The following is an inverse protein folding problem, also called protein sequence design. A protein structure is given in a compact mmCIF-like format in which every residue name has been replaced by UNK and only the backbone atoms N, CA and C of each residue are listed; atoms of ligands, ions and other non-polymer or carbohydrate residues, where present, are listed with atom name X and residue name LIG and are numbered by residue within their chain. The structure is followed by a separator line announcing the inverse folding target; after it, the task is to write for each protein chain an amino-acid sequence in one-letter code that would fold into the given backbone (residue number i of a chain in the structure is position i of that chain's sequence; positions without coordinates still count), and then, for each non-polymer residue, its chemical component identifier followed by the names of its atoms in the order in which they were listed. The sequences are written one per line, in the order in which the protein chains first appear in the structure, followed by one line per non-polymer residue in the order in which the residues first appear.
data_IF_474432158181
#
_entry.id   IF_474432158181
#
_cell.length_a   1.000
_cell.length_b   1.000
_cell.length_c   1.000
_cell.angle_alpha   90.00
_cell.angle_beta   90.00
_cell.angle_gamma   90.00
#
_symmetry.space_group_name_H-M   'P 1'
#
loop_
_entity.id
_entity.type
_entity.pdbx_description
1 polymer ?
#
# COMPACT_ATOMS: atom_id res chain seq x y z
N UNK A 1 13.44 3.41 -13.28
CA UNK A 1 14.91 4.41 -12.96
C UNK A 1 14.99 4.71 -14.30
N UNK A 2 15.11 5.90 -14.83
CA UNK A 2 15.77 6.54 -16.40
C UNK A 2 16.91 7.43 -16.15
N UNK A 3 17.82 7.38 -17.22
CA UNK A 3 18.91 8.75 -16.45
C UNK A 3 18.69 9.90 -17.97
N UNK A 4 17.99 10.87 -18.02
CA UNK A 4 18.53 11.39 -19.61
C UNK A 4 19.95 12.30 -19.53
N UNK A 5 20.44 11.88 -20.99
CA UNK A 5 21.81 12.41 -21.63
C UNK A 5 21.51 13.37 -22.86
N UNK A 6 21.60 14.40 -22.55
CA UNK A 6 21.76 15.68 -23.40
C UNK A 6 22.62 15.26 -24.68
N UNK A 7 23.83 14.89 -24.47
CA UNK A 7 24.36 14.55 -25.53
C UNK A 7 24.69 13.41 -25.90
N UNK A 8 23.75 12.38 -25.69
CA UNK A 8 23.79 10.84 -26.30
C UNK A 8 23.45 10.97 -27.57
N UNK A 9 24.12 10.57 -29.00
CA UNK A 9 23.76 9.93 -30.36
C UNK A 9 23.33 8.89 -29.90
N UNK A 10 22.34 9.12 -30.58
CA UNK A 10 21.34 7.33 -30.51
C UNK A 10 21.74 6.51 -31.26
N UNK A 11 23.36 5.99 -31.70
CA UNK A 11 24.15 5.33 -32.19
C UNK A 11 25.29 4.83 -31.68
N UNK A 12 25.84 5.70 -29.93
CA UNK A 12 26.94 5.44 -29.30
C UNK A 12 26.17 5.13 -28.25
N UNK A 13 27.09 3.53 -27.35
CA UNK A 13 26.86 3.01 -26.55
C UNK A 13 27.80 3.74 -26.02
N UNK A 14 27.37 4.53 -24.79
CA UNK A 14 28.91 5.06 -23.58
C UNK A 14 28.63 4.34 -22.39
N UNK A 15 29.70 3.24 -22.43
CA UNK A 15 29.89 2.26 -21.57
C UNK A 15 29.98 3.25 -20.10
N UNK A 16 30.88 4.24 -19.97
CA UNK A 16 31.12 4.95 -19.01
C UNK A 16 29.59 5.42 -17.95
N UNK A 17 28.81 6.01 -18.88
CA UNK A 17 27.47 6.76 -18.17
C UNK A 17 26.81 5.25 -18.29
N UNK A 18 26.45 3.86 -18.49
CA UNK A 18 25.88 2.99 -18.64
C UNK A 18 26.20 2.16 -16.73
N UNK A 19 27.95 2.63 -16.80
CA UNK A 19 28.74 1.71 -15.48
C UNK A 19 27.81 2.55 -14.03
N UNK A 20 27.72 4.14 -14.70
CA UNK A 20 27.90 4.63 -13.60
C UNK A 20 26.20 4.85 -13.40
N UNK A 21 25.29 4.36 -14.31
CA UNK A 21 23.79 4.63 -14.08
C UNK A 21 23.35 3.11 -13.11
N UNK A 22 24.43 2.28 -13.84
CA UNK A 22 23.98 0.97 -12.89
C UNK A 22 24.35 0.95 -11.57
N UNK A 23 25.47 1.67 -10.94
CA UNK A 23 26.14 2.27 -10.05
C UNK A 23 24.81 2.45 -8.83
N UNK A 24 24.07 3.89 -9.86
CA UNK A 24 22.73 4.32 -8.98
C UNK A 24 21.90 3.28 -8.48
N UNK A 25 21.37 2.63 -9.46
CA UNK A 25 20.46 1.66 -9.83
C UNK A 25 20.33 0.11 -8.63
N UNK A 26 21.64 -0.15 -8.71
CA UNK A 26 21.74 -0.87 -7.36
C UNK A 26 21.74 -0.53 -5.75
N UNK A 27 22.22 1.10 -5.20
CA UNK A 27 22.70 1.52 -4.58
C UNK A 27 20.35 1.72 -4.22
N UNK A 28 20.01 2.09 -5.11
CA UNK A 28 18.24 2.01 -5.03
C UNK A 28 17.81 0.62 -4.51
N UNK A 29 18.23 -0.26 -5.07
CA UNK A 29 17.71 -1.84 -5.17
C UNK A 29 18.16 -2.29 -3.85
N UNK A 30 19.63 -1.77 -3.19
CA UNK A 30 19.80 -2.03 -1.72
C UNK A 30 18.72 -0.95 -0.73
N UNK A 31 18.50 -0.03 -1.39
CA UNK A 31 17.42 0.69 -0.49
C UNK A 31 16.36 0.29 -0.63
N UNK A 32 15.41 -0.39 -1.43
CA UNK A 32 14.34 -1.50 -1.27
C UNK A 32 14.12 -2.49 -0.74
N UNK A 33 15.69 -2.77 -0.80
CA UNK A 33 15.52 -4.60 -0.04
C UNK A 33 15.96 -3.86 1.72
N UNK A 34 16.41 -2.56 1.75
CA UNK A 34 16.21 -2.34 3.22
C UNK A 34 14.91 -1.94 3.97
N UNK A 35 14.35 -1.76 3.10
CA UNK A 35 12.90 -0.86 3.25
C UNK A 35 12.02 -2.72 3.72
N UNK A 36 12.68 -3.57 3.30
CA UNK A 36 12.04 -4.97 3.13
C UNK A 36 10.58 -5.13 2.02
N UNK A 37 10.95 -4.53 0.93
CA UNK A 37 10.46 -4.64 -0.38
C UNK A 37 11.70 -5.28 -1.81
N UNK A 38 11.22 -6.61 -1.78
CA UNK A 38 12.17 -7.28 -2.72
C UNK A 38 11.74 -6.93 -4.23
N UNK A 39 13.31 -6.55 -4.95
CA UNK A 39 12.99 -6.09 -5.89
C UNK A 39 14.17 -6.58 -6.58
N UNK A 40 14.06 -7.25 -7.96
CA UNK A 40 15.16 -7.79 -8.94
C UNK A 40 15.25 -7.11 -10.09
N UNK A 41 16.16 -7.58 -11.02
CA UNK A 41 16.26 -6.89 -12.13
C UNK A 41 15.70 -8.27 -12.91
N UNK A 42 15.02 -7.26 -14.12
CA UNK A 42 14.35 -8.32 -15.13
C UNK A 42 15.12 -8.59 -16.36
N UNK A 43 15.90 -10.01 -16.26
CA UNK A 43 16.11 -10.31 -17.36
C UNK A 43 15.79 -10.06 -19.15
N UNK A 44 15.76 -10.76 -19.85
CA UNK A 44 15.44 -10.30 -21.75
C UNK A 44 14.23 -11.10 -21.54
N UNK A 45 13.93 -12.29 -21.37
CA UNK A 45 12.85 -13.13 -21.07
C UNK A 45 11.42 -12.04 -20.37
N UNK A 46 11.68 -11.96 -19.13
CA UNK A 46 10.54 -11.49 -18.40
C UNK A 46 10.93 -9.70 -18.76
N UNK A 47 11.67 -8.86 -19.85
CA UNK A 47 11.33 -7.83 -19.75
C UNK A 47 10.61 -7.94 -21.41
N UNK A 48 10.91 -8.63 -21.87
CA UNK A 48 9.65 -9.03 -23.36
C UNK A 48 8.49 -9.25 -22.95
N UNK A 49 8.17 -10.37 -21.90
CA UNK A 49 6.93 -10.95 -21.33
C UNK A 49 5.98 -9.33 -20.50
N UNK A 50 6.85 -8.69 -19.95
CA UNK A 50 6.41 -7.27 -19.48
C UNK A 50 6.00 -5.99 -20.49
N UNK A 51 6.84 -6.23 -21.58
CA UNK A 51 6.28 -5.57 -22.77
C UNK A 51 5.02 -5.97 -23.12
N UNK A 52 4.98 -7.37 -24.23
CA UNK A 52 4.12 -7.91 -24.38
C UNK A 52 2.86 -7.82 -23.39
N UNK A 53 2.53 -8.33 -21.81
CA UNK A 53 2.03 -7.99 -21.48
C UNK A 53 1.11 -6.57 -20.81
N UNK A 54 2.41 -5.08 -21.53
CA UNK A 54 1.75 -4.09 -20.79
C UNK A 54 0.81 -3.51 -22.02
N UNK A 55 1.60 -4.12 -23.10
CA UNK A 55 0.70 -3.25 -25.16
C UNK A 55 -0.39 -4.37 -25.56
N UNK A 56 -0.84 -4.96 -24.69
CA UNK A 56 -1.96 -5.84 -24.47
C UNK A 56 -3.02 -5.71 -23.34
N UNK A 57 -2.34 -4.93 -22.53
CA UNK A 57 -3.12 -4.53 -21.28
C UNK A 57 -3.62 -5.95 -20.68
N UNK A 58 -2.94 -6.87 -20.40
CA UNK A 58 -3.16 -8.24 -19.82
C UNK A 58 -2.31 -9.03 -19.00
N UNK A 59 -2.23 -8.90 -17.90
CA UNK A 59 -1.85 -9.12 -16.73
C UNK A 59 -2.43 -10.69 -16.08
N UNK A 60 -3.38 -11.37 -16.79
CA UNK A 60 -3.93 -12.53 -15.91
C UNK A 60 -3.28 -13.95 -17.02
N UNK A 61 -3.28 -13.76 -18.18
CA UNK A 61 -3.09 -14.53 -18.98
C UNK A 61 -1.31 -15.21 -18.99
N UNK A 62 -1.61 -16.69 -19.16
CA UNK A 62 -0.25 -17.35 -18.78
C UNK A 62 0.67 -16.66 -20.38
N UNK A 63 0.30 -17.11 -21.60
CA UNK A 63 0.69 -16.46 -22.70
C UNK A 63 -0.30 -15.39 -23.32
N UNK A 64 0.80 -14.30 -23.47
CA UNK A 64 -0.17 -12.76 -23.84
C UNK A 64 1.08 -12.80 -24.89
N UNK A 65 0.57 -12.12 -25.71
CA UNK A 65 1.18 -11.22 -27.31
C UNK A 65 0.84 -9.49 -27.20
N UNK A 66 1.34 -8.97 -28.01
CA UNK A 66 1.20 -7.06 -28.07
C UNK A 66 -0.39 -7.27 -29.17
N UNK A 67 -0.82 -6.47 -28.76
CA UNK A 67 -2.07 -6.26 -29.88
C UNK A 67 -2.27 -5.12 -30.89
N UNK A 68 -2.77 -5.22 -32.11
CA UNK A 68 -2.53 -3.81 -32.89
C UNK A 68 -3.39 -2.89 -32.17
N UNK A 69 -3.48 -1.54 -32.07
CA UNK A 69 -3.99 -0.45 -31.36
C UNK A 69 -4.80 0.26 -32.74
N UNK A 70 -6.31 0.19 -32.13
CA UNK A 70 -7.12 1.42 -32.90
C UNK A 70 -7.51 2.73 -31.67
N UNK A 71 -7.50 3.92 -32.37
CA UNK A 71 -6.79 4.85 -31.40
C UNK A 71 -8.17 5.72 -32.14
N UNK A 72 -8.86 5.71 -30.86
CA UNK A 72 -10.27 6.65 -31.05
C UNK A 72 -9.76 8.13 -30.30
N UNK A 73 -10.83 9.24 -30.12
CA UNK A 73 -10.40 10.72 -29.50
C UNK A 73 -10.53 10.70 -28.06
N UNK A 74 -10.97 9.34 -27.37
CA UNK A 74 -11.03 9.26 -26.27
C UNK A 74 -10.67 8.19 -25.35
N UNK A 75 -10.32 6.92 -26.12
CA UNK A 75 -10.11 5.40 -25.98
C UNK A 75 -9.21 4.83 -27.05
N UNK A 76 -8.59 3.55 -26.54
CA UNK A 76 -7.52 2.75 -27.24
C UNK A 76 -8.44 1.59 -27.51
N UNK A 77 -8.78 0.86 -28.71
CA UNK A 77 -8.79 -0.35 -28.62
C UNK A 77 -7.58 -1.35 -28.64
N UNK A 78 -7.62 -2.04 -27.94
CA UNK A 78 -6.35 -2.92 -27.90
C UNK A 78 -6.87 -4.65 -28.11
N UNK A 79 -6.57 -5.19 -28.78
CA UNK A 79 -7.50 -6.92 -28.93
C UNK A 79 -8.34 -6.74 -28.56
N UNK A 80 -9.39 -7.69 -27.06
CA UNK A 80 -10.19 -7.30 -26.70
C UNK A 80 -10.63 -6.72 -25.61
N UNK A 81 -9.90 -5.48 -25.25
CA UNK A 81 -10.18 -4.47 -24.78
C UNK A 81 -9.84 -3.04 -25.15
N UNK A 82 -10.99 -2.33 -24.16
CA UNK A 82 -11.10 -1.30 -24.47
C UNK A 82 -10.41 -0.45 -23.57
N UNK A 83 -9.23 0.80 -23.71
CA UNK A 83 -8.40 1.67 -23.26
C UNK A 83 -8.85 2.80 -22.47
N UNK A 84 -8.67 3.16 -21.47
CA UNK A 84 -8.87 5.14 -21.35
C UNK A 84 -7.88 5.19 -20.64
N UNK A 85 -6.91 6.43 -20.78
CA UNK A 85 -6.14 7.01 -19.92
C UNK A 85 -6.29 8.30 -18.85
N UNK A 86 -6.73 8.19 -17.64
CA UNK A 86 -7.27 9.42 -16.86
C UNK A 86 -5.76 10.13 -16.08
N UNK A 87 -5.44 11.19 -16.57
CA UNK A 87 -4.52 11.91 -16.00
C UNK A 87 -5.01 12.76 -14.79
N UNK A 88 -3.75 12.89 -13.59
CA UNK A 88 -4.15 14.26 -12.76
C UNK A 88 -4.10 15.49 -13.13
N UNK A 89 -3.19 15.54 -14.19
CA UNK A 89 -2.30 16.59 -14.54
C UNK A 89 -3.65 17.76 -15.04
N UNK A 90 -4.09 18.30 -14.21
CA UNK A 90 -4.85 19.73 -14.73
C UNK A 90 -4.46 20.79 -14.32
N UNK A 91 -4.39 21.92 -14.58
CA UNK A 91 -3.79 23.30 -13.82
C UNK A 91 -4.78 23.83 -12.43
N UNK A 92 -6.10 22.71 -12.63
CA UNK A 92 -6.98 23.09 -11.59
C UNK A 92 -6.62 21.83 -10.79
N UNK A 93 -5.77 21.11 -10.82
CA UNK A 93 -5.87 19.72 -9.45
C UNK A 93 -4.94 20.37 -8.63
N UNK A 94 -4.83 21.43 -8.11
CA UNK A 94 -3.90 21.85 -7.72
C UNK A 94 -3.81 21.46 -5.52
N UNK A 95 -4.41 20.90 -5.42
CA UNK A 95 -4.62 20.50 -3.93
C UNK A 95 -4.14 19.32 -3.37
N UNK A 96 -2.71 18.84 -3.80
CA UNK A 96 -2.68 18.13 -3.01
C UNK A 96 -1.99 17.71 -1.91
N UNK A 97 -2.39 16.51 -1.05
CA UNK A 97 -2.01 16.79 0.29
C UNK A 97 -0.16 16.73 0.27
N UNK A 98 0.14 17.75 1.57
CA UNK A 98 1.72 17.99 2.07
C UNK A 98 2.29 16.95 2.77
N UNK A 99 1.32 16.12 2.75
CA UNK A 99 1.78 14.53 4.19
C UNK A 99 1.01 13.31 3.96
N UNK A 100 1.58 12.37 3.77
CA UNK A 100 1.26 10.90 4.23
C UNK A 100 0.12 10.88 4.76
N UNK A 101 -0.64 10.80 4.60
CA UNK A 101 -1.89 10.17 5.83
C UNK A 101 -2.87 9.51 5.44
N UNK A 102 -3.53 8.51 6.01
CA UNK A 102 -5.36 8.27 6.02
C UNK A 102 -5.84 9.44 5.15
N UNK A 103 -6.21 9.64 3.82
CA UNK A 103 -6.69 10.27 3.17
C UNK A 103 -8.45 10.70 3.73
N UNK A 104 -8.98 9.20 3.80
CA UNK A 104 -10.85 9.16 4.22
C UNK A 104 -10.48 8.37 5.05
N UNK A 105 -11.92 8.00 6.04
CA UNK A 105 -12.69 7.08 6.53
C UNK A 105 -13.63 6.77 6.26
N UNK A 106 -14.06 5.36 6.00
CA UNK A 106 -14.62 4.58 5.32
C UNK A 106 -15.83 4.48 6.62
N UNK A 107 -16.81 4.65 6.34
CA UNK A 107 -17.57 4.47 8.04
C UNK A 107 -18.63 2.89 6.98
N UNK A 108 -17.75 1.80 8.24
CA UNK A 108 -18.49 0.47 7.70
C UNK A 108 -19.10 -0.32 9.37
N UNK A 109 -20.64 -0.30 9.48
CA UNK A 109 -20.99 -0.83 10.56
C UNK A 109 -20.63 0.31 11.60
N UNK A 110 -20.78 1.42 11.79
CA UNK A 110 -20.06 2.49 13.37
C UNK A 110 -18.78 2.36 13.37
N UNK A 111 -18.03 1.90 12.42
CA UNK A 111 -16.75 1.57 12.09
C UNK A 111 -16.05 2.36 11.46
N UNK A 112 -15.29 3.33 11.95
CA UNK A 112 -14.74 4.59 10.89
C UNK A 112 -13.10 3.37 10.52
N UNK A 113 -12.98 3.71 9.33
CA UNK A 113 -11.49 2.43 8.69
C UNK A 113 -10.49 3.91 7.73
N UNK A 114 -9.64 4.41 7.85
CA UNK A 114 -8.77 4.93 7.52
C UNK A 114 -8.47 4.30 6.43
N UNK A 115 -8.47 5.00 5.26
CA UNK A 115 -8.38 4.09 3.72
C UNK A 115 -7.49 5.33 2.65
N UNK A 116 -6.46 4.34 2.43
CA UNK A 116 -5.70 4.98 1.50
C UNK A 116 -5.72 5.78 0.06
N UNK A 117 -5.58 7.02 0.12
CA UNK A 117 -6.10 7.33 -1.02
C UNK A 117 -6.11 6.93 -2.07
N UNK A 118 -5.27 5.79 -2.99
CA UNK A 118 -5.22 5.02 -3.78
C UNK A 118 -6.01 3.65 -3.92
N UNK A 119 -6.47 3.51 -2.65
CA UNK A 119 -7.61 2.30 -2.73
C UNK A 119 -9.03 2.54 -3.44
N UNK A 120 -9.00 3.88 -3.82
CA UNK A 120 -10.12 4.31 -4.68
C UNK A 120 -10.33 4.07 -5.82
N UNK A 121 -9.02 3.08 -6.43
CA UNK A 121 -8.35 2.89 -7.72
C UNK A 121 -8.70 1.14 -8.27
N UNK A 122 -8.88 0.68 -6.97
CA UNK A 122 -8.79 -0.81 -6.55
C UNK A 122 -10.82 -1.24 -6.95
N UNK A 123 -11.48 -0.20 -7.19
CA UNK A 123 -12.82 -0.79 -7.05
C UNK A 123 -13.56 0.47 -8.33
N UNK A 124 -12.79 0.45 -9.36
CA UNK A 124 -13.50 1.17 -10.62
C UNK A 124 -14.37 0.25 -11.78
N UNK A 125 -15.42 0.31 -11.44
CA UNK A 125 -16.74 -0.16 -12.07
C UNK A 125 -16.61 -1.02 -13.13
N UNK A 126 -16.65 -2.13 -13.61
CA UNK A 126 -16.74 -2.71 -14.63
C UNK A 126 -15.23 -2.60 -15.52
N UNK A 127 -13.66 -2.06 -14.62
CA UNK A 127 -12.54 -2.30 -14.57
C UNK A 127 -11.90 -3.83 -14.62
N UNK A 128 -11.31 -3.95 -15.71
CA UNK A 128 -10.76 -5.68 -15.82
C UNK A 128 -9.25 -5.57 -15.45
N UNK A 129 -8.67 -4.38 -15.69
CA UNK A 129 -7.12 -4.10 -15.47
C UNK A 129 -7.09 -2.50 -14.81
N UNK A 130 -6.42 -2.38 -13.98
CA UNK A 130 -5.93 -0.99 -13.85
C UNK A 130 -4.36 -0.52 -13.80
N UNK A 131 -4.04 0.52 -14.20
CA UNK A 131 -2.53 0.37 -14.12
C UNK A 131 -1.90 2.08 -13.48
N UNK A 132 -2.03 2.03 -12.49
CA UNK A 132 -1.63 3.35 -12.15
C UNK A 132 0.39 3.77 -12.51
N UNK A 133 0.23 5.14 -13.13
CA UNK A 133 1.73 5.19 -13.22
C UNK A 133 2.03 6.78 -12.42
N UNK A 134 3.35 6.76 -12.00
CA UNK A 134 3.63 7.89 -10.94
C UNK A 134 4.81 8.22 -11.60
N UNK A 135 4.54 9.32 -12.27
CA UNK A 135 6.11 9.24 -12.70
C UNK A 135 6.97 11.21 -11.86
N UNK A 136 8.43 10.51 -11.52
CA UNK A 136 8.68 12.22 -11.21
C UNK A 136 10.01 12.23 -11.39
N UNK A 137 10.14 13.65 -12.01
CA UNK A 137 11.54 13.68 -12.89
C UNK A 137 11.98 14.93 -12.11
N UNK A 138 13.58 14.83 -11.44
CA UNK A 138 14.12 15.39 -10.99
C UNK A 138 15.03 16.07 -11.09
N UNK A 139 14.24 17.75 -11.37
CA UNK A 139 15.21 18.42 -12.19
C UNK A 139 16.24 18.79 -11.87
N UNK A 140 17.44 20.24 -12.36
CA UNK A 140 18.60 20.38 -11.69
C UNK A 140 17.65 21.46 -10.75
N UNK A 141 18.27 21.59 -9.76
CA UNK A 141 17.25 22.52 -8.57
C UNK A 141 17.82 23.96 -8.66
N UNK A 142 19.18 23.93 -9.02
CA UNK A 142 19.75 25.63 -9.31
C UNK A 142 19.05 26.40 -10.08
N UNK A 143 18.70 25.53 -11.58
CA UNK A 143 18.18 25.74 -12.66
C UNK A 143 16.73 26.20 -12.21
N UNK A 144 15.96 25.54 -11.40
CA UNK A 144 14.65 25.85 -11.81
C UNK A 144 14.44 26.87 -10.28
N UNK A 145 14.90 26.80 -9.56
CA UNK A 145 15.18 28.07 -8.55
C UNK A 145 15.29 29.01 -9.36
N UNK A 146 16.30 29.76 -10.21
CA UNK A 146 16.15 30.48 -11.35
C UNK A 146 14.91 30.31 -11.90
N UNK A 147 14.43 30.21 -12.79
CA UNK A 147 13.38 29.67 -13.51
C UNK A 147 12.32 30.55 -12.41
N UNK A 148 11.81 29.77 -11.15
CA UNK A 148 11.15 30.79 -10.51
C UNK A 148 11.34 31.83 -9.76
N UNK A 149 12.25 32.37 -10.17
CA UNK A 149 12.77 34.12 -9.71
C UNK A 149 12.41 34.80 -11.22
N UNK A 150 12.75 34.20 -12.29
CA UNK A 150 12.33 34.88 -13.34
C UNK A 150 10.90 35.03 -13.94
N UNK A 151 9.89 34.06 -12.94
CA UNK A 151 8.87 34.31 -13.18
C UNK A 151 8.51 35.22 -11.90
N UNK A 152 8.61 35.29 -11.10
CA UNK A 152 8.70 36.21 -9.74
C UNK A 152 8.39 37.72 -10.63
N UNK A 153 9.74 37.81 -10.88
CA UNK A 153 10.21 39.08 -11.05
C UNK A 153 9.02 38.97 -12.39
N UNK A 154 9.15 38.38 -13.41
CA UNK A 154 7.75 38.49 -14.24
C UNK A 154 6.47 38.85 -13.67
N UNK A 155 5.94 38.41 -12.90
CA UNK A 155 4.91 38.37 -12.40
C UNK A 155 4.40 39.71 -11.42
N UNK A 156 5.69 40.16 -10.32
CA UNK A 156 5.91 41.69 -10.26
C UNK A 156 6.15 42.85 -11.16
N UNK A 157 6.50 42.52 -12.15
CA UNK A 157 6.84 43.60 -13.05
C UNK A 157 5.14 44.00 -13.86
N UNK A 158 3.88 43.24 -13.43
CA UNK A 158 2.91 43.39 -13.85
C UNK A 158 1.66 43.71 -12.98
N UNK A 159 1.59 44.24 -12.03
CA UNK A 159 0.80 43.99 -10.83
C UNK A 159 -0.05 44.29 -11.32
N UNK A 160 -1.22 43.06 -10.81
CA UNK A 160 -3.02 43.06 -10.76
C UNK A 160 -2.53 41.69 -9.28
N UNK A 161 -4.62 41.80 -8.95
CA UNK A 161 -4.44 40.71 -7.87
C UNK A 161 -3.80 39.38 -8.28
N UNK A 162 -3.80 38.55 -9.30
CA UNK A 162 -3.69 37.51 -9.47
C UNK A 162 -2.05 37.15 -9.97
N UNK A 163 -1.28 38.46 -9.84
CA UNK A 163 0.13 38.00 -10.16
C UNK A 163 0.51 38.20 -8.93
N UNK A 164 0.05 39.16 -8.06
CA UNK A 164 0.61 39.61 -6.59
C UNK A 164 0.61 37.67 -5.61
N UNK A 165 -0.60 37.20 -6.01
CA UNK A 165 -1.14 35.94 -5.61
C UNK A 165 0.40 35.12 -5.91
N UNK A 166 0.90 35.15 -7.15
CA UNK A 166 1.83 34.23 -7.97
C UNK A 166 2.99 34.81 -7.11
N UNK A 167 3.71 35.43 -7.31
CA UNK A 167 4.60 36.24 -6.35
C UNK A 167 4.62 35.99 -5.00
N UNK A 168 3.52 35.58 -3.93
CA UNK A 168 3.43 35.54 -2.94
C UNK A 168 3.66 34.04 -2.31
N UNK A 169 2.91 32.92 -3.85
CA UNK A 169 3.49 31.44 -3.78
C UNK A 169 4.81 31.08 -3.97
N UNK A 170 5.15 31.80 -5.01
CA UNK A 170 6.37 31.29 -5.38
C UNK A 170 7.36 31.75 -4.04
N UNK A 171 7.18 32.99 -3.68
CA UNK A 171 8.05 33.35 -2.42
C UNK A 171 7.78 31.84 -1.41
N UNK A 172 6.84 31.69 -1.08
CA UNK A 172 6.64 30.47 0.18
C UNK A 172 7.48 29.21 -0.69
N UNK A 173 6.92 29.15 -1.57
CA UNK A 173 7.78 27.58 -2.25
C UNK A 173 9.64 27.92 -2.23
N UNK A 174 10.03 28.98 -2.43
CA UNK A 174 11.28 29.42 -2.36
C UNK A 174 11.91 29.02 -0.64
N UNK A 175 10.87 29.69 0.34
CA UNK A 175 10.99 30.02 1.50
C UNK A 175 11.28 28.39 2.20
N UNK A 176 10.55 27.19 1.71
CA UNK A 176 9.90 25.70 2.02
C UNK A 176 11.31 24.98 1.79
N UNK A 177 11.76 25.41 0.41
CA UNK A 177 12.98 24.67 -0.06
C UNK A 177 13.95 25.01 0.30
N UNK A 178 14.18 26.76 0.67
CA UNK A 178 15.45 27.33 1.29
C UNK A 178 15.94 26.60 3.41
N UNK A 179 14.16 26.61 3.62
CA UNK A 179 14.33 26.34 5.23
C UNK A 179 14.55 25.04 5.45
N UNK A 180 14.07 23.57 4.71
CA UNK A 180 13.29 22.56 5.27
C UNK A 180 14.28 21.62 4.70
N UNK A 181 15.13 22.17 3.29
CA UNK A 181 15.98 21.66 2.17
C UNK A 181 15.16 20.43 1.52
N UNK A 182 14.24 20.86 1.04
CA UNK A 182 13.26 20.44 -0.05
C UNK A 182 13.73 20.37 -1.20
N UNK A 183 12.94 19.47 -2.00
CA UNK A 183 13.66 19.46 -3.20
C UNK A 183 11.79 19.39 -4.21
N UNK A 184 12.79 20.35 -5.29
CA UNK A 184 11.38 20.73 -6.26
C UNK A 184 11.26 19.57 -7.13
N UNK A 185 10.39 19.01 -7.79
CA UNK A 185 10.30 17.82 -8.38
C UNK A 185 9.11 18.33 -9.82
N UNK A 186 9.21 17.51 -10.75
CA UNK A 186 8.10 17.65 -11.62
C UNK A 186 7.74 16.38 -11.26
N UNK A 187 6.06 16.13 -11.51
CA UNK A 187 5.28 14.84 -11.66
C UNK A 187 4.46 14.68 -12.61
N UNK A 188 3.48 13.82 -12.97
CA UNK A 188 2.41 13.07 -13.66
C UNK A 188 1.98 12.06 -13.18
N UNK A 189 0.89 11.87 -13.10
CA UNK A 189 -0.06 10.66 -12.51
C UNK A 189 -1.14 10.44 -13.49
N UNK A 190 -1.40 9.38 -13.69
CA UNK A 190 -2.23 9.02 -14.78
C UNK A 190 -2.92 7.68 -14.16
N UNK A 191 -3.95 7.29 -14.85
CA UNK A 191 -4.78 5.40 -14.40
C UNK A 191 -5.00 4.99 -16.14
N UNK A 192 -4.47 3.97 -16.38
CA UNK A 192 -5.10 3.32 -17.76
C UNK A 192 -5.88 2.29 -17.26
N UNK A 193 -7.66 2.54 -17.70
CA UNK A 193 -7.86 1.54 -17.34
C UNK A 193 -8.49 0.90 -18.57
N UNK A 194 -8.93 -0.69 -18.50
CA UNK A 194 -9.41 -1.61 -19.20
C UNK A 194 -10.23 -1.88 -19.21
N UNK A 195 -11.10 -1.87 -20.11
CA UNK A 195 -12.73 -2.62 -19.95
C UNK A 195 -12.55 -3.83 -20.89
N UNK A 196 -13.63 -4.40 -20.99
CA UNK A 196 -13.99 -4.93 -21.99
C UNK A 196 -14.95 -4.16 -22.97
N UNK A 197 -14.73 -4.49 -24.61
CA UNK A 197 -15.57 -3.87 -24.97
C UNK A 197 -17.07 -3.36 -25.35
N UNK A 198 -17.69 -4.19 -24.44
CA UNK A 198 -18.92 -3.63 -24.35
C UNK A 198 -19.44 -3.25 -22.86
N UNK A 199 -18.20 -2.89 -21.83
CA UNK A 199 -18.40 -2.12 -21.32
C UNK A 199 -18.58 -0.45 -21.30
N UNK A 200 -19.39 0.31 -20.85
CA UNK A 200 -19.33 1.72 -21.02
C UNK A 200 -17.98 1.74 -20.07
N UNK A 201 -17.38 2.61 -21.14
CA UNK A 201 -16.38 3.74 -19.87
C UNK A 201 -16.90 5.08 -19.93
N UNK A 202 -17.69 5.52 -19.46
CA UNK A 202 -18.52 6.74 -18.80
C UNK A 202 -18.80 6.42 -17.39
N UNK A 203 -19.03 4.85 -17.10
CA UNK A 203 -19.07 4.53 -15.56
C UNK A 203 -17.94 4.46 -15.03
N UNK A 204 -16.84 4.73 -15.44
CA UNK A 204 -15.19 4.35 -15.19
C UNK A 204 -14.86 6.20 -14.96
N UNK A 205 -15.56 6.20 -16.25
CA UNK A 205 -15.15 8.13 -15.95
C UNK A 205 -15.84 9.23 -14.37
N UNK A 206 -17.41 8.61 -14.91
CA UNK A 206 -17.97 9.09 -13.65
C UNK A 206 -17.69 8.72 -12.45
N UNK A 207 -17.02 7.70 -12.04
CA UNK A 207 -16.67 6.72 -11.12
C UNK A 207 -15.45 7.51 -10.22
N UNK A 208 -14.27 7.79 -11.22
CA UNK A 208 -12.68 8.55 -10.79
C UNK A 208 -13.18 10.12 -10.59
N UNK A 209 -14.57 10.52 -11.61
CA UNK A 209 -14.31 11.76 -11.43
C UNK A 209 -15.61 12.11 -9.79
N UNK A 210 -15.93 11.26 -9.29
CA UNK A 210 -16.29 11.88 -8.13
C UNK A 210 -15.66 11.40 -7.14
N UNK A 211 -15.03 10.10 -6.92
CA UNK A 211 -14.44 10.00 -6.09
C UNK A 211 -12.93 10.78 -5.88
N UNK A 212 -11.98 11.30 -6.83
CA UNK A 212 -11.26 11.99 -6.74
C UNK A 212 -11.72 13.35 -6.67
N UNK A 213 -12.61 14.01 -7.21
CA UNK A 213 -13.34 15.18 -6.93
C UNK A 213 -14.45 15.79 -5.63
N UNK A 214 -14.48 14.91 -4.68
CA UNK A 214 -14.45 14.55 -2.95
C UNK A 214 -13.02 15.26 -2.51
N UNK A 215 -12.21 14.86 -3.36
CA UNK A 215 -11.08 15.04 -2.38
C UNK A 215 -10.14 16.31 -3.03
N UNK A 216 -11.21 16.98 -3.11
CA UNK A 216 -10.36 18.42 -4.18
C UNK A 216 -9.62 18.30 -5.35
N UNK A 217 -9.59 16.60 -6.06
CA UNK A 217 -8.06 16.78 -6.89
C UNK A 217 -9.17 16.07 -8.49
N UNK A 218 -8.98 16.83 -9.07
CA UNK A 218 -9.56 16.96 -10.56
C UNK A 218 -8.78 16.24 -11.81
N UNK A 219 -9.77 15.37 -12.24
CA UNK A 219 -9.09 14.36 -13.59
C UNK A 219 -9.25 14.97 -14.56
N UNK A 220 -8.04 15.41 -15.54
CA UNK A 220 -7.80 16.10 -17.14
C UNK A 220 -8.59 15.26 -17.64
N UNK A 221 -9.24 16.52 -18.42
CA UNK A 221 -10.56 16.55 -19.44
C UNK A 221 -9.64 16.17 -21.16
N UNK A 222 -8.54 16.39 -20.46
CA UNK A 222 -7.64 16.47 -22.25
C UNK A 222 -7.74 15.02 -22.75
N UNK A 223 -8.81 14.41 -23.43
CA UNK A 223 -8.87 13.59 -23.83
C UNK A 223 -7.99 13.19 -25.30
N UNK A 224 -7.60 13.98 -25.91
CA UNK A 224 -7.07 14.11 -27.17
C UNK A 224 -5.50 13.29 -27.64
N UNK A 225 -5.02 13.17 -26.75
CA UNK A 225 -3.25 12.58 -26.26
C UNK A 225 -3.36 11.37 -25.64
N UNK A 226 -4.30 10.51 -25.82
CA UNK A 226 -4.07 9.41 -25.43
C UNK A 226 -3.59 8.27 -25.51
N UNK A 227 -3.06 8.02 -26.67
CA UNK A 227 -2.02 7.14 -27.29
C UNK A 227 -0.89 7.92 -26.98
N UNK A 228 -0.31 9.47 -26.81
CA UNK A 228 0.54 9.61 -26.27
C UNK A 228 1.01 9.08 -24.54
N UNK A 229 -0.16 9.80 -24.09
CA UNK A 229 -0.40 9.30 -22.52
C UNK A 229 0.25 7.84 -22.35
N UNK A 230 -0.58 7.13 -22.84
CA UNK A 230 -0.51 5.12 -23.00
C UNK A 230 0.65 5.35 -22.96
N UNK A 231 1.45 5.31 -24.26
CA UNK A 231 3.18 4.95 -23.90
C UNK A 231 4.44 5.55 -23.24
N UNK A 232 3.61 6.99 -23.08
CA UNK A 232 4.65 7.27 -22.18
C UNK A 232 4.39 6.93 -20.82
N UNK A 233 3.26 6.38 -20.46
CA UNK A 233 3.38 5.14 -19.30
C UNK A 233 4.18 4.33 -19.35
N UNK A 234 4.63 3.74 -19.90
CA UNK A 234 5.48 2.31 -19.90
C UNK A 234 6.65 2.50 -19.41
N UNK A 235 7.20 2.05 -18.28
CA UNK A 235 8.56 2.28 -17.85
C UNK A 235 9.54 2.55 -18.61
N UNK A 236 9.96 3.51 -18.60
CA UNK A 236 11.36 4.00 -19.35
C UNK A 236 11.16 4.68 -19.92
N UNK A 237 9.88 5.10 -21.02
CA UNK A 237 9.02 5.93 -21.95
C UNK A 237 8.82 7.47 -21.62
N UNK A 238 8.97 7.91 -20.27
CA UNK A 238 8.27 8.90 -20.18
C UNK A 238 8.70 10.05 -20.53
N UNK A 239 9.56 10.29 -21.79
CA UNK A 239 9.98 11.19 -22.32
C UNK A 239 9.63 12.16 -23.07
N UNK A 240 8.66 11.49 -23.83
CA UNK A 240 7.09 12.66 -24.47
C UNK A 240 6.44 13.00 -24.10
N UNK A 241 6.35 13.04 -22.59
CA UNK A 241 5.63 14.22 -21.74
C UNK A 241 6.03 15.56 -21.83
N UNK A 242 4.80 16.41 -22.22
CA UNK A 242 4.96 17.69 -22.23
C UNK A 242 5.75 18.36 -20.86
N UNK A 243 6.62 19.30 -20.91
CA UNK A 243 6.50 19.91 -19.44
C UNK A 243 5.69 21.21 -19.64
N UNK A 244 4.81 21.37 -20.60
CA UNK A 244 3.51 22.71 -20.62
C UNK A 244 2.45 22.05 -19.90
N UNK A 245 1.69 20.61 -20.00
CA UNK A 245 0.40 20.28 -20.33
C UNK A 245 0.76 18.91 -19.52
N UNK A 246 1.34 17.94 -19.22
CA UNK A 246 1.25 16.83 -18.56
C UNK A 246 2.23 17.02 -17.20
N UNK A 247 3.02 18.06 -17.40
CA UNK A 247 4.02 17.35 -16.17
C UNK A 247 3.48 19.01 -14.82
N UNK A 248 3.65 18.86 -13.43
CA UNK A 248 3.76 19.98 -13.00
C UNK A 248 4.42 19.84 -11.72
N UNK A 249 5.32 21.32 -11.53
CA UNK A 249 6.24 21.44 -10.67
C UNK A 249 5.34 21.25 -8.98
N UNK A 250 6.23 20.76 -8.22
CA UNK A 250 5.70 20.86 -6.77
C UNK A 250 6.86 20.12 -5.77
N UNK A 251 6.73 19.92 -4.55
CA UNK A 251 7.80 19.82 -3.56
C UNK A 251 7.75 17.88 -3.61
N UNK A 252 8.67 17.58 -3.57
CA UNK A 252 9.25 15.97 -3.22
C UNK A 252 8.21 15.02 -2.44
N UNK A 253 7.86 16.03 -1.21
CA UNK A 253 6.95 15.20 -0.39
C UNK A 253 5.86 15.09 -0.77
N UNK A 254 4.92 15.86 -1.24
CA UNK A 254 3.63 16.03 -1.79
C UNK A 254 3.36 15.34 -2.94
N UNK A 255 4.81 15.02 -4.36
CA UNK A 255 4.45 14.30 -4.86
C UNK A 255 5.05 12.59 -4.48
N UNK A 256 5.36 12.42 -3.13
CA UNK A 256 5.18 11.18 -2.50
C UNK A 256 3.55 11.25 -2.16
N UNK A 257 3.12 11.96 -1.78
CA UNK A 257 1.86 11.58 -0.94
C UNK A 257 0.75 10.95 -2.00
N UNK A 258 0.91 10.54 -3.20
CA UNK A 258 -0.06 10.21 -4.21
C UNK A 258 0.42 8.43 -4.19
N UNK A 259 2.15 8.20 -3.84
CA UNK A 259 2.45 6.63 -4.25
C UNK A 259 1.36 5.74 -3.60
N UNK A 260 1.18 4.33 -4.10
CA UNK A 260 0.86 3.56 -3.98
C UNK A 260 1.25 3.21 -2.64
N UNK A 261 1.17 2.82 -1.54
CA UNK A 261 1.16 2.73 -0.12
C UNK A 261 1.22 1.10 0.42
N UNK A 262 0.53 0.58 -0.32
CA UNK A 262 -0.33 -0.80 0.35
C UNK A 262 0.85 -1.45 0.23
N UNK A 263 1.99 -1.72 1.68
CA UNK A 263 2.77 -2.61 1.82
C UNK A 263 1.79 -3.81 1.58
N UNK A 264 3.20 -4.83 0.78
CA UNK A 264 2.47 -6.35 0.96
C UNK A 264 3.14 -6.46 2.22
N UNK A 265 1.97 -7.09 2.88
CA UNK A 265 2.21 -7.81 4.15
C UNK A 265 2.89 -8.68 4.27
N UNK A 266 3.98 -8.97 4.85
CA UNK A 266 4.80 -10.14 5.04
C UNK A 266 4.29 -11.13 6.32
N UNK A 267 4.38 -12.27 6.00
CA UNK A 267 3.69 -13.39 6.93
C UNK A 267 5.15 -13.57 7.78
N UNK A 268 4.55 -13.79 9.19
CA UNK A 268 5.82 -13.90 10.45
C UNK A 268 6.43 -15.33 9.86
N UNK A 269 7.84 -15.93 9.87
CA UNK A 269 8.60 -16.97 9.43
C UNK A 269 8.56 -17.46 11.01
N UNK A 270 7.29 -18.54 11.65
CA UNK A 270 7.60 -18.78 13.01
C UNK A 270 6.54 -20.37 12.68
N UNK A 271 6.85 -21.04 14.36
CA UNK A 271 6.12 -22.13 13.98
C UNK A 271 4.66 -22.30 14.25
N UNK A 272 4.09 -20.75 15.02
CA UNK A 272 2.55 -20.80 15.58
C UNK A 272 2.46 -19.39 15.14
N UNK A 273 1.22 -19.84 13.98
CA UNK A 273 0.64 -18.88 12.92
C UNK A 273 -0.71 -18.58 13.54
N UNK A 274 -1.17 -17.29 13.36
CA UNK A 274 -2.38 -16.87 13.27
C UNK A 274 -2.78 -16.23 12.29
N UNK A 275 -3.72 -17.33 11.21
CA UNK A 275 -3.97 -16.23 10.46
C UNK A 275 -4.62 -15.09 9.91
N UNK A 276 -4.92 -13.86 9.29
CA UNK A 276 -5.91 -12.70 9.16
C UNK A 276 -5.45 -12.62 7.64
N UNK A 277 -6.70 -11.83 7.49
CA UNK A 277 -6.57 -11.00 6.09
C UNK A 277 -6.73 -9.48 6.13
N UNK A 278 -5.44 -9.39 5.32
CA UNK A 278 -5.78 -7.68 4.90
C UNK A 278 -7.20 -7.18 4.31
N UNK A 279 -6.64 -5.80 4.36
CA UNK A 279 -7.89 -5.45 2.97
C UNK A 279 -8.18 -5.91 1.89
N UNK A 280 -7.39 -6.23 1.33
CA UNK A 280 -7.32 -6.93 -0.17
C UNK A 280 -7.91 -8.59 -0.06
N UNK A 281 -7.56 -9.22 1.33
CA UNK A 281 -8.37 -10.76 1.44
C UNK A 281 -7.17 -10.81 1.12
N UNK A 282 -5.89 -10.67 1.52
CA UNK A 282 -4.46 -11.60 1.05
C UNK A 282 -3.95 -12.01 2.37
N UNK A 283 -4.04 -13.27 2.85
CA UNK A 283 -3.81 -14.57 4.50
C UNK A 283 -2.45 -13.61 4.91
N UNK A 284 -2.42 -13.05 5.60
CA UNK A 284 -1.10 -12.71 6.64
C UNK A 284 -1.02 -13.22 8.31
N UNK A 285 0.21 -14.51 8.00
CA UNK A 285 0.24 -14.77 9.47
C UNK A 285 1.11 -14.46 10.42
N UNK A 286 0.66 -14.09 11.73
CA UNK A 286 0.88 -13.49 12.86
C UNK A 286 1.36 -14.60 13.48
N UNK A 287 2.40 -14.42 14.61
CA UNK A 287 2.80 -15.22 15.61
C UNK A 287 2.57 -14.28 17.05
N UNK A 288 1.22 -14.71 17.44
CA UNK A 288 0.89 -13.61 18.65
C UNK A 288 1.55 -14.12 20.32
N UNK A 289 2.72 -15.66 20.01
CA UNK A 289 2.71 -15.74 21.34
C UNK A 289 4.16 -15.13 21.95
N UNK A 290 4.71 -14.91 20.80
CA UNK A 290 5.95 -13.42 20.89
C UNK A 290 7.17 -14.61 20.75
N UNK A 291 7.15 -16.21 20.52
CA UNK A 291 8.31 -16.84 20.50
C UNK A 291 9.07 -16.64 19.37
N UNK A 292 9.84 -17.52 19.49
CA UNK A 292 11.01 -17.68 18.21
C UNK A 292 10.40 -17.56 16.79
N UNK A 293 11.65 -17.03 16.07
CA UNK A 293 11.02 -16.86 14.48
C UNK A 293 11.90 -15.51 14.09
N UNK A 294 11.71 -15.35 12.81
CA UNK A 294 12.34 -14.63 11.87
C UNK A 294 11.72 -13.35 11.11
N UNK A 295 11.92 -11.83 11.46
CA UNK A 295 10.77 -10.78 11.31
C UNK A 295 9.52 -10.69 11.75
N UNK A 296 9.74 -10.74 13.26
CA UNK A 296 8.34 -10.57 14.41
C UNK A 296 8.07 -9.20 13.96
N UNK A 297 6.75 -9.36 14.37
CA UNK A 297 5.77 -8.00 14.68
C UNK A 297 5.48 -7.94 16.04
N UNK A 298 5.66 -9.07 16.76
CA UNK A 298 5.73 -8.88 18.06
C UNK A 298 6.94 -9.06 18.93
N UNK A 299 6.90 -8.63 19.92
CA UNK A 299 8.37 -8.88 20.96
C UNK A 299 8.14 -9.35 21.89
N UNK A 300 6.86 -9.80 22.00
CA UNK A 300 6.22 -10.42 23.80
C UNK A 300 4.85 -11.66 23.67
N UNK A 301 4.86 -12.16 24.38
CA UNK A 301 3.96 -13.10 24.30
C UNK A 301 2.59 -13.20 25.03
N UNK A 302 2.47 -11.96 25.50
CA UNK A 302 1.31 -11.42 26.38
C UNK A 302 0.39 -10.36 25.15
N UNK A 303 -0.88 -10.57 24.97
CA UNK A 303 -1.76 -9.17 24.33
C UNK A 303 -2.72 -9.01 24.82
N UNK A 304 -2.92 -7.83 24.60
CA UNK A 304 -4.28 -7.02 25.07
C UNK A 304 -5.30 -6.97 24.05
N UNK A 305 -6.93 -7.94 24.18
CA UNK A 305 -7.33 -7.19 23.22
C UNK A 305 -8.53 -6.32 24.08
N UNK A 306 -8.63 -4.97 23.07
CA UNK A 306 -9.46 -4.09 23.65
C UNK A 306 -10.85 -3.99 22.41
N UNK A 307 -11.75 -3.74 22.87
CA UNK A 307 -13.13 -2.95 21.93
C UNK A 307 -14.35 -3.25 22.71
N UNK A 308 -15.11 -1.85 22.22
CA UNK A 308 -16.59 -2.10 22.90
C UNK A 308 -17.45 -3.28 22.78
N UNK A 309 -18.27 -3.68 23.44
CA UNK A 309 -19.60 -4.53 23.28
C UNK A 309 -20.35 -4.61 21.86
N UNK A 310 -20.10 -5.69 21.72
CA UNK A 310 -20.37 -5.96 20.10
C UNK A 310 -19.86 -5.86 19.06
N UNK A 311 -18.05 -5.38 19.46
CA UNK A 311 -17.11 -5.36 18.54
C UNK A 311 -16.82 -6.75 18.02
N UNK A 312 -16.68 -7.96 17.79
CA UNK A 312 -16.35 -8.93 17.66
C UNK A 312 -15.03 -9.73 18.56
N UNK A 313 -15.18 -8.94 19.56
CA UNK A 313 -13.62 -9.73 20.47
C UNK A 313 -13.90 -10.98 20.62
N UNK A 314 -14.95 -11.60 21.16
CA UNK A 314 -15.07 -12.81 21.55
C UNK A 314 -15.13 -13.94 20.20
N UNK A 315 -15.16 -13.35 19.24
CA UNK A 315 -15.57 -13.94 17.88
C UNK A 315 -13.96 -13.81 17.36
N UNK A 316 -13.40 -12.87 17.55
CA UNK A 316 -11.50 -12.90 16.97
C UNK A 316 -10.70 -14.19 18.02
N UNK A 317 -11.61 -13.49 19.35
CA UNK A 317 -10.80 -14.68 20.24
C UNK A 317 -10.59 -16.47 19.61
N UNK A 318 -12.15 -16.35 19.46
CA UNK A 318 -12.66 -17.87 18.91
C UNK A 318 -11.94 -18.36 17.70
N UNK A 319 -11.90 -17.57 16.84
CA UNK A 319 -10.94 -17.67 15.52
C UNK A 319 -9.28 -17.95 16.19
N UNK A 320 -8.68 -17.62 16.92
CA UNK A 320 -7.30 -17.21 17.31
C UNK A 320 -7.15 -18.97 18.40
N UNK A 321 -7.91 -18.77 19.17
CA UNK A 321 -7.89 -19.91 19.83
C UNK A 321 -8.19 -21.37 19.13
N UNK A 322 -8.84 -21.48 18.30
CA UNK A 322 -9.49 -22.78 16.97
C UNK A 322 -7.80 -23.15 16.45
N UNK A 323 -7.14 -21.30 15.85
CA UNK A 323 -6.18 -21.75 15.08
C UNK A 323 -4.89 -22.47 15.41
N UNK A 324 -4.93 -21.66 16.32
CA UNK A 324 -3.79 -22.30 17.67
C UNK A 324 -3.86 -23.53 18.29
N UNK A 325 -4.97 -23.84 18.32
CA UNK A 325 -5.62 -25.53 18.70
C UNK A 325 -5.10 -26.26 17.51
N UNK A 326 -5.45 -26.05 16.61
CA UNK A 326 -4.94 -26.83 15.56
C UNK A 326 -3.77 -27.25 15.10
N UNK A 327 -2.59 -26.05 15.87
CA UNK A 327 -1.16 -26.59 16.03
C UNK A 327 -0.80 -26.93 16.77
N UNK A 328 -1.68 -27.98 17.89
CA UNK A 328 -1.46 -29.02 18.92
C UNK A 328 -1.21 -27.92 20.21
N UNK A 329 -1.35 -27.04 20.30
CA UNK A 329 -1.30 -25.68 21.59
C UNK A 329 -2.14 -26.37 22.46
N UNK A 330 -2.03 -26.52 23.63
CA UNK A 330 -2.74 -26.47 24.95
C UNK A 330 -3.10 -25.36 24.93
N UNK A 331 -4.78 -24.95 24.98
CA UNK A 331 -5.52 -24.11 25.75
C UNK A 331 -6.14 -24.25 27.31
N UNK A 332 -6.09 -23.29 27.88
CA UNK A 332 -6.61 -22.79 29.27
C UNK A 332 -7.59 -21.49 28.75
N UNK A 333 -8.69 -21.65 29.29
CA UNK A 333 -9.39 -20.21 29.15
C UNK A 333 -10.28 -20.24 30.52
N UNK A 334 -10.32 -18.97 30.78
CA UNK A 334 -10.82 -18.18 31.96
C UNK A 334 -12.26 -17.18 31.40
N UNK A 335 -13.17 -17.83 31.38
CA UNK A 335 -14.39 -16.73 30.50
C UNK A 335 -15.34 -16.69 31.81
N UNK A 336 -15.86 -15.47 31.86
CA UNK A 336 -17.17 -14.69 32.57
C UNK A 336 -18.05 -15.13 31.80
N UNK A 337 -18.67 -15.00 30.53
CA UNK A 337 -19.45 -14.81 29.57
C UNK A 337 -20.07 -15.82 28.63
N UNK A 338 -19.45 -17.20 28.68
CA UNK A 338 -19.96 -18.18 28.36
C UNK A 338 -19.68 -18.30 26.87
N UNK A 339 -19.20 -17.40 26.59
CA UNK A 339 -18.65 -17.39 25.24
C UNK A 339 -18.14 -18.42 24.11
N UNK A 340 -17.31 -19.06 24.69
CA UNK A 340 -16.50 -19.89 24.68
C UNK A 340 -16.69 -21.58 24.34
N UNK A 341 -18.18 -22.18 25.27
CA UNK A 341 -18.67 -22.80 25.54
C UNK A 341 -18.78 -24.21 23.97
N UNK A 342 -19.21 -23.42 22.55
CA UNK A 342 -19.54 -24.35 21.40
C UNK A 342 -18.22 -24.15 20.84
N UNK A 343 -16.85 -24.06 21.36
CA UNK A 343 -15.80 -23.95 20.87
C UNK A 343 -15.20 -25.08 21.54
N UNK A 344 -15.17 -25.18 23.13
CA UNK A 344 -14.66 -26.22 24.06
C UNK A 344 -15.28 -27.62 23.22
N UNK A 345 -16.46 -27.31 23.25
CA UNK A 345 -17.30 -28.56 22.53
C UNK A 345 -16.97 -29.10 21.42
N UNK A 346 -16.73 -28.14 20.15
CA UNK A 346 -15.79 -28.69 19.06
C UNK A 346 -14.81 -29.39 18.96
N UNK A 347 -14.05 -28.94 20.20
CA UNK A 347 -12.04 -29.30 20.35
C UNK A 347 -12.35 -30.60 21.21
N UNK A 348 -13.34 -30.91 21.55
CA UNK A 348 -13.59 -32.27 23.17
C UNK A 348 -12.83 -32.03 24.06
N UNK A 349 -12.98 -30.66 24.39
CA UNK A 349 -12.29 -30.19 25.54
C UNK A 349 -13.17 -30.28 26.45
N UNK A 350 -12.63 -30.14 28.05
CA UNK A 350 -13.26 -30.23 29.36
C UNK A 350 -14.11 -28.96 29.72
N UNK A 351 -15.37 -28.45 29.68
CA UNK A 351 -15.74 -27.26 29.95
C UNK A 351 -16.22 -27.35 31.36
N UNK A 352 -16.02 -26.26 32.44
CA UNK A 352 -16.21 -26.12 33.88
C UNK A 352 -17.20 -25.40 34.14
N UNK A 353 -18.08 -24.75 34.51
CA UNK A 353 -18.76 -24.05 34.87
C UNK A 353 -19.03 -23.99 36.42
N UNK A 354 -18.80 -22.28 36.95
CA UNK A 354 -18.69 -22.13 38.28
C UNK A 354 -20.05 -21.52 38.79
N UNK A 355 -20.97 -22.39 39.76
CA UNK A 355 -22.37 -21.34 39.52
C UNK A 355 -21.73 -21.86 41.32
N UNK A 356 -22.99 -21.06 42.75
CA UNK A 356 -22.82 -20.89 43.49
C UNK A 356 -23.78 -22.09 44.47
N UNK A 357 -24.17 -23.05 43.49
CA UNK A 357 -24.96 -24.18 43.78
C UNK A 357 -24.23 -25.15 43.57
N UNK A 358 -23.06 -25.14 42.48
CA UNK A 358 -22.08 -25.82 41.94
C UNK A 358 -21.04 -25.12 42.11
N UNK A 359 -20.09 -24.86 43.07
CA UNK A 359 -18.94 -25.11 43.55
C UNK A 359 -17.80 -25.72 42.77
N UNK A 360 -16.71 -25.16 41.87
CA UNK A 360 -15.41 -26.14 41.55
C UNK A 360 -14.30 -25.97 42.79
N UNK A 361 -15.19 -27.13 43.39
CA UNK A 361 -13.53 -27.50 44.47
C UNK A 361 -12.35 -27.92 43.69
N UNK A 362 -11.42 -27.35 43.72
CA UNK A 362 -9.96 -27.88 42.68
C UNK A 362 -9.27 -28.67 43.98
N UNK A 363 -8.68 -29.48 44.01
CA UNK A 363 -7.95 -30.36 44.81
C UNK A 363 -6.68 -30.28 44.25
N UNK A 364 -5.74 -29.56 44.79
CA UNK A 364 -4.36 -29.38 43.49
C UNK A 364 -3.27 -30.42 44.55
N UNK A 365 -3.58 -30.76 45.32
CA UNK A 365 -3.11 -32.56 46.01
C UNK A 365 -3.66 -33.82 45.44
N UNK A 366 -4.57 -33.73 44.90
CA UNK A 366 -5.34 -34.54 43.81
C UNK A 366 -4.23 -35.62 43.26
N UNK A 367 -3.58 -36.46 43.15
CA UNK A 367 -2.90 -36.88 42.05
C UNK A 367 -3.92 -38.14 42.45
N UNK A 368 -3.12 -39.01 40.73
CA UNK A 368 -4.16 -40.33 40.40
C UNK A 368 -2.75 -41.20 40.88
N UNK A 369 -2.94 -42.78 41.08
CA UNK A 369 -1.89 -43.60 41.22
C UNK A 369 -0.91 -44.03 40.22
N UNK A 370 -0.99 -43.61 39.17
CA UNK A 370 -0.85 -43.70 38.20
C UNK A 370 -0.02 -42.75 37.50
N UNK A 371 -0.01 -41.41 38.14
CA UNK A 371 0.81 -40.07 37.79
C UNK A 371 1.91 -40.12 39.04
N UNK A 372 1.74 -41.11 39.95
CA UNK A 372 2.92 -40.37 41.05
C UNK A 372 4.66 -40.39 40.56
N UNK A 373 4.49 -39.65 40.19
CA UNK A 373 6.59 -39.15 39.81
C UNK A 373 6.84 -38.28 40.39
N UNK A 374 7.91 -37.94 41.19
CA UNK A 374 9.10 -37.21 42.08
C UNK A 374 9.29 -35.72 41.34
N UNK A 375 8.96 -35.30 40.23
CA UNK A 375 8.72 -34.27 39.22
C UNK A 375 7.72 -33.24 39.63
N UNK A 376 6.48 -34.13 39.36
CA UNK A 376 5.16 -33.65 39.88
C UNK A 376 4.73 -33.53 41.33
N UNK A 377 5.02 -34.32 42.32
CA UNK A 377 5.34 -34.01 42.90
C UNK A 377 5.57 -32.69 43.60
N UNK A 378 7.19 -32.90 43.55
CA UNK A 378 7.86 -31.43 43.33
C UNK A 378 7.32 -29.90 42.70
N UNK A 379 6.92 -30.30 41.60
CA UNK A 379 5.65 -29.29 40.85
C UNK A 379 4.81 -28.69 41.48
N UNK A 380 3.60 -29.50 41.99
CA UNK A 380 2.77 -29.15 42.75
C UNK A 380 3.30 -28.30 44.16
N UNK A 381 3.91 -28.69 44.58
CA UNK A 381 4.75 -27.99 46.15
C UNK A 381 5.06 -26.99 45.63
N UNK A 382 6.08 -26.64 44.35
CA UNK A 382 6.62 -24.88 44.71
C UNK A 382 5.76 -24.42 43.63
N UNK A 383 4.78 -24.73 43.24
CA UNK A 383 3.29 -23.42 42.40
C UNK A 383 2.57 -23.43 43.79
N UNK A 384 2.87 -24.09 44.56
CA UNK A 384 1.71 -23.38 45.79
C UNK A 384 2.53 -22.69 46.85
N UNK A 385 4.13 -23.03 47.21
CA UNK A 385 4.49 -22.40 47.83
C UNK A 385 4.51 -20.71 47.57
N UNK A 386 4.71 -20.82 46.27
CA UNK A 386 4.91 -19.20 45.56
C UNK A 386 3.79 -18.58 45.78
N UNK A 387 2.90 -19.03 45.48
CA UNK A 387 1.41 -18.20 45.86
C UNK A 387 0.97 -17.64 47.31
N UNK A 388 2.33 -18.09 48.09
CA UNK A 388 1.93 -17.78 49.34
C UNK A 388 2.75 -16.36 49.86
N UNK A 389 3.52 -16.77 48.34
CA UNK A 389 4.64 -15.14 48.71
C UNK A 389 4.02 -13.99 48.39
N UNK A 390 3.25 -14.02 47.50
CA UNK A 390 2.57 -12.98 46.85
C UNK A 390 1.60 -12.36 47.65
N UNK A 391 1.52 -12.33 48.99
CA UNK A 391 0.16 -11.43 49.66
C UNK A 391 1.25 -9.88 50.53
#
# INVERSE_FOLDING_TARGET
ITQESKKSRLLSFDNKKWRDFLVKIRKVQDQLKDAGIAAHFLNKEEASEYVDRFFAMNFKDKIVSMSNFKVDEESIDMGDKRCKVYSLVDVDCANLPSAIRPFTNIEVNNTSMPVDLMSLVDNIPGAEVVVYNQIVYMPNQKRELALLDKKKNRHASMPNPSNQMAVEDIKRVQEVVARENKQLVYTHYNFVVGVSPDTDLQKCTNHLENSFGRMGIHISKRAYNQLELFVNSFPGNCYGMSDEYDRFLTLGDAASCLMYKEKIQHSEDTPLKVYYTDRQGVPVAIDITGKEGRNKLTDNSNFFCLGPSGSGKSFHMNSVVRQLWEQNTDVVMVDTGNSYEGLCEYVGGKYISYTEEKPITMNPFRINREELNVERTGSVSYTHLRAHETK
#
